data_IF_928054933623
#
_entry.id   IF_928054933623
#
_cell.length_a   1.000
_cell.length_b   1.000
_cell.length_c   1.000
_cell.angle_alpha   90.00
_cell.angle_beta   90.00
_cell.angle_gamma   90.00
#
_symmetry.space_group_name_H-M   'P 1'
#
loop_
_entity.id
_entity.type
_entity.pdbx_description
1 polymer ?
#
# COMPACT_ATOMS: atom_id res chain seq x y z
N UNK A 1 -6.36 -17.50 -26.16
CA UNK A 1 -5.75 -16.31 -25.29
C UNK A 1 -6.05 -14.88 -25.06
N UNK A 2 -7.38 -15.15 -24.72
CA UNK A 2 -8.31 -13.60 -24.76
C UNK A 2 -7.96 -12.93 -23.28
N UNK A 3 -7.13 -11.70 -23.45
CA UNK A 3 -7.57 -10.95 -22.90
C UNK A 3 -5.89 -9.79 -22.96
N UNK A 4 -6.23 -9.35 -24.22
CA UNK A 4 -4.89 -7.93 -24.83
C UNK A 4 -5.60 -6.65 -24.82
N UNK A 5 -6.55 -6.34 -24.30
CA UNK A 5 -6.75 -5.07 -24.37
C UNK A 5 -7.95 -4.96 -22.81
N UNK A 6 -7.17 -4.80 -21.57
CA UNK A 6 -7.54 -4.22 -20.35
C UNK A 6 -6.81 -3.36 -20.12
N UNK A 7 -6.99 -1.92 -20.37
CA UNK A 7 -6.27 -1.17 -19.76
C UNK A 7 -6.00 -0.83 -18.18
N UNK A 8 -4.23 -1.65 -18.53
CA UNK A 8 -4.22 -1.69 -16.92
C UNK A 8 -3.45 -0.42 -16.69
N UNK A 9 -4.21 0.22 -15.78
CA UNK A 9 -3.61 1.22 -15.00
C UNK A 9 -2.45 1.00 -13.94
N UNK A 10 -1.33 0.91 -14.63
CA UNK A 10 0.17 1.43 -13.98
C UNK A 10 0.15 2.19 -12.82
N UNK A 11 -0.51 1.79 -11.46
CA UNK A 11 -0.64 2.44 -10.32
C UNK A 11 0.33 1.50 -9.15
N UNK A 12 0.91 2.63 -8.53
CA UNK A 12 1.97 2.04 -7.58
C UNK A 12 1.52 3.26 -5.80
N UNK A 13 2.16 3.08 -4.90
CA UNK A 13 2.11 3.89 -3.53
C UNK A 13 3.18 4.77 -4.33
N UNK A 14 2.95 6.00 -3.86
CA UNK A 14 3.05 7.34 -4.05
C UNK A 14 4.53 8.01 -3.32
N UNK A 15 5.09 9.01 -3.43
CA UNK A 15 6.16 9.79 -2.99
C UNK A 15 6.43 10.20 -1.78
N UNK A 16 6.26 9.62 -0.76
CA UNK A 16 6.09 10.17 0.71
C UNK A 16 7.33 11.28 1.01
N UNK A 17 7.07 12.40 1.23
CA UNK A 17 8.00 13.72 1.40
C UNK A 17 9.07 13.41 2.80
N UNK A 18 7.87 12.54 3.54
CA UNK A 18 8.69 12.24 5.03
C UNK A 18 9.68 11.43 5.15
N UNK A 19 9.56 10.57 3.96
CA UNK A 19 10.87 9.36 3.85
C UNK A 19 11.54 10.16 2.51
N UNK A 20 12.62 11.38 2.63
CA UNK A 20 13.13 11.51 1.44
C UNK A 20 13.86 10.52 1.04
N UNK A 21 14.68 9.65 1.67
CA UNK A 21 16.54 8.47 1.88
C UNK A 21 15.82 7.48 1.31
N UNK A 22 16.69 6.73 0.33
CA UNK A 22 16.45 5.76 -0.38
C UNK A 22 16.47 4.62 0.57
N UNK A 23 16.52 4.56 1.83
CA UNK A 23 16.11 3.74 2.84
C UNK A 23 14.42 3.86 3.18
N UNK A 24 13.95 2.73 2.50
CA UNK A 24 12.30 2.87 2.83
C UNK A 24 11.39 2.04 3.86
N UNK A 25 12.49 1.23 4.80
CA UNK A 25 12.34 0.15 5.85
C UNK A 25 11.32 1.49 6.79
N UNK A 26 11.32 2.47 6.91
CA UNK A 26 10.62 3.09 7.41
C UNK A 26 9.25 3.98 7.25
N UNK A 27 9.12 3.88 5.58
CA UNK A 27 8.05 4.11 4.45
C UNK A 27 7.39 2.53 4.88
N UNK A 28 7.49 1.61 4.46
CA UNK A 28 6.85 0.11 4.63
C UNK A 28 6.44 0.02 6.01
N UNK A 29 6.98 -0.03 6.85
CA UNK A 29 6.47 -0.05 8.70
C UNK A 29 5.17 0.80 8.73
N UNK A 30 5.11 2.35 8.33
CA UNK A 30 4.93 3.32 8.20
C UNK A 30 3.25 2.94 7.94
N UNK A 31 3.09 2.64 6.86
CA UNK A 31 1.89 1.99 5.77
C UNK A 31 1.59 1.25 6.44
N UNK A 32 2.05 0.30 6.75
CA UNK A 32 1.68 -1.24 7.46
C UNK A 32 0.67 -1.21 8.27
N UNK A 33 1.68 0.16 9.98
CA UNK A 33 0.90 0.59 11.19
C UNK A 33 -0.44 1.13 10.45
N UNK A 34 -0.42 1.89 9.79
CA UNK A 34 -1.52 2.74 9.04
C UNK A 34 -2.66 1.78 8.64
N UNK A 35 -2.20 1.05 7.65
CA UNK A 35 -3.19 -0.40 7.47
C UNK A 35 -4.04 -0.67 8.78
N UNK A 36 -3.55 -1.52 9.51
CA UNK A 36 -4.18 -2.10 10.66
C UNK A 36 -4.71 -0.91 11.61
N UNK A 37 -3.93 0.27 11.93
CA UNK A 37 -4.64 1.28 12.52
C UNK A 37 -6.32 1.13 11.66
N UNK A 38 -6.25 1.73 10.64
CA UNK A 38 -7.45 1.91 9.94
C UNK A 38 -8.42 0.51 10.02
N UNK A 39 -8.15 -0.95 9.61
CA UNK A 39 -8.45 -1.97 10.37
C UNK A 39 -9.18 -2.04 11.65
N UNK A 40 -8.50 -1.47 12.38
CA UNK A 40 -8.91 -1.99 13.95
C UNK A 40 -10.33 -0.55 13.99
N UNK A 41 -9.94 0.14 13.49
CA UNK A 41 -10.70 2.10 14.10
C UNK A 41 -12.01 1.61 13.16
N UNK A 42 -12.13 1.57 12.10
CA UNK A 42 -13.40 1.49 10.73
C UNK A 42 -14.01 0.34 10.69
N UNK A 43 -13.38 -0.88 10.53
CA UNK A 43 -13.55 -2.50 10.17
C UNK A 43 -13.44 -2.54 8.77
N UNK A 44 -13.79 -3.85 8.21
CA UNK A 44 -13.24 -4.11 6.68
C UNK A 44 -14.17 -2.92 5.85
N UNK A 45 -14.99 -2.82 6.31
CA UNK A 45 -16.13 -2.42 4.98
C UNK A 45 -15.87 -0.66 4.51
N UNK A 46 -15.27 -0.37 5.17
CA UNK A 46 -15.13 1.37 4.92
C UNK A 46 -14.53 1.55 3.44
N UNK A 47 -13.91 0.59 2.61
CA UNK A 47 -12.78 0.52 1.22
C UNK A 47 -11.71 1.58 1.75
N UNK A 48 -11.70 2.76 2.43
CA UNK A 48 -10.55 3.63 2.57
C UNK A 48 -9.43 2.94 3.28
N UNK A 49 -9.75 1.42 3.76
CA UNK A 49 -8.61 1.10 4.31
C UNK A 49 -7.92 0.19 3.20
N UNK A 50 -8.45 0.02 2.33
CA UNK A 50 -7.88 -0.22 0.47
C UNK A 50 -6.65 0.13 0.11
N UNK A 51 -6.57 1.63 0.18
CA UNK A 51 -5.55 2.23 -0.29
C UNK A 51 -4.01 2.13 0.13
N UNK A 52 -4.26 1.84 2.06
CA UNK A 52 -3.10 1.77 3.13
C UNK A 52 -2.69 0.05 2.17
N UNK A 53 -3.39 -0.99 1.88
CA UNK A 53 -3.08 -1.84 2.05
C UNK A 53 -2.30 -1.93 0.84
N UNK A 54 -3.05 -1.83 -0.64
CA UNK A 54 -2.04 -1.10 -2.24
C UNK A 54 -1.01 -1.04 -1.21
N UNK A 55 -0.57 0.25 -0.68
CA UNK A 55 0.47 1.28 -0.26
C UNK A 55 1.77 0.07 -0.02
N UNK A 56 1.31 -0.67 1.34
CA UNK A 56 2.17 -1.59 1.88
C UNK A 56 2.42 -2.77 1.53
N UNK A 57 1.28 -3.10 0.80
CA UNK A 57 1.62 -4.41 -0.31
C UNK A 57 2.67 -4.05 -1.58
N UNK A 58 2.62 -2.70 -1.98
CA UNK A 58 3.59 -2.26 -3.17
C UNK A 58 5.23 -1.81 -2.42
N UNK A 59 5.40 -1.63 -1.06
CA UNK A 59 6.62 -1.28 -0.21
C UNK A 59 7.28 -1.55 -0.16
N UNK A 60 6.45 -2.81 0.82
CA UNK A 60 7.26 -3.90 1.92
C UNK A 60 7.09 -5.52 1.36
N UNK A 61 8.32 -6.11 1.23
CA UNK A 61 9.00 -7.21 0.82
C UNK A 61 7.55 -8.48 1.20
N UNK A 62 7.76 -9.43 0.81
CA UNK A 62 6.56 -10.55 0.95
C UNK A 62 6.40 -11.14 2.16
N UNK A 63 7.69 -11.41 2.69
CA UNK A 63 8.27 -12.36 3.83
C UNK A 63 8.03 -11.14 5.10
N UNK A 64 7.95 -9.71 4.86
CA UNK A 64 7.22 -8.50 6.04
C UNK A 64 6.09 -8.58 6.27
N UNK A 65 5.23 -8.98 5.16
CA UNK A 65 3.79 -8.42 5.57
C UNK A 65 3.33 -9.50 5.95
#
# INVERSE_FOLDING_TARGET
MADADRELELKTAPADFRFPTSNQTRHCFARYIEYHRCMAAKGEESGDCLRFAQYYRSLCPSEWR
#
